data_IF_914348067824
#
_entry.id   IF_914348067824
#
_cell.length_a   1.000
_cell.length_b   1.000
_cell.length_c   1.000
_cell.angle_alpha   90.00
_cell.angle_beta   90.00
_cell.angle_gamma   90.00
#
_symmetry.space_group_name_H-M   'P 1'
#
loop_
_entity.id
_entity.type
_entity.pdbx_description
1 polymer ?
#
# COMPACT_ATOMS: atom_id res chain seq x y z
N UNK A 1 15.32 11.56 -7.92
CA UNK A 1 15.45 11.12 -6.70
C UNK A 1 16.00 9.37 -7.49
N UNK A 2 17.07 9.21 -7.04
CA UNK A 2 17.65 7.95 -7.08
C UNK A 2 17.32 7.16 -5.31
N UNK A 3 17.54 5.76 -5.58
CA UNK A 3 18.20 4.83 -4.42
C UNK A 3 19.07 5.68 -3.23
N UNK A 4 19.79 6.09 -3.96
CA UNK A 4 20.89 6.92 -2.77
C UNK A 4 20.35 8.24 -2.39
N UNK A 5 19.57 8.93 -3.57
CA UNK A 5 19.47 10.05 -2.51
C UNK A 5 18.41 10.13 -1.70
N UNK A 6 17.53 8.99 -1.50
CA UNK A 6 16.40 8.97 -0.71
C UNK A 6 17.12 8.02 0.30
N UNK A 7 17.96 7.59 0.36
CA UNK A 7 19.11 6.57 1.56
C UNK A 7 20.03 7.67 2.22
N UNK A 8 20.49 8.62 1.90
CA UNK A 8 21.24 9.41 2.01
C UNK A 8 19.96 10.78 3.21
N UNK A 9 18.55 11.21 2.27
CA UNK A 9 17.57 11.80 3.25
C UNK A 9 17.84 11.29 4.20
N UNK A 10 17.28 9.80 4.59
CA UNK A 10 16.65 8.47 5.46
C UNK A 10 18.32 8.50 6.41
N UNK A 11 19.87 8.86 6.29
CA UNK A 11 20.32 8.88 6.78
C UNK A 11 20.50 10.22 7.38
N UNK A 12 20.54 11.25 6.87
CA UNK A 12 20.16 12.35 7.85
C UNK A 12 19.13 12.25 8.73
N UNK A 13 17.89 12.20 8.67
CA UNK A 13 17.04 11.51 9.73
C UNK A 13 17.46 11.24 10.95
N UNK A 14 18.23 9.78 10.37
CA UNK A 14 18.27 8.56 11.34
C UNK A 14 19.29 9.45 12.28
N UNK A 15 20.08 10.00 11.99
CA UNK A 15 21.21 10.83 12.49
C UNK A 15 20.41 12.18 13.42
N UNK A 16 20.10 13.22 12.72
CA UNK A 16 19.36 14.40 13.25
C UNK A 16 17.87 14.30 14.22
N UNK A 17 17.67 13.27 14.46
CA UNK A 17 16.20 12.45 15.02
C UNK A 17 16.05 11.24 15.70
N UNK A 18 17.02 10.13 15.72
CA UNK A 18 16.94 8.93 16.00
C UNK A 18 17.41 8.76 17.29
N UNK A 19 17.88 10.29 18.36
CA UNK A 19 18.32 9.94 19.93
C UNK A 19 16.54 9.88 20.28
N UNK A 20 15.32 11.03 19.64
CA UNK A 20 14.17 10.87 19.99
C UNK A 20 12.99 10.14 19.46
N UNK A 21 13.18 10.04 18.17
CA UNK A 21 12.28 8.91 16.92
C UNK A 21 12.55 7.09 17.11
N UNK A 22 11.25 6.89 18.18
CA UNK A 22 11.43 5.54 18.06
C UNK A 22 10.68 4.25 16.72
N UNK A 23 9.93 4.84 16.08
CA UNK A 23 9.37 4.61 14.96
C UNK A 23 9.69 4.93 13.60
N UNK A 24 10.12 4.50 12.72
CA UNK A 24 10.46 4.94 11.89
C UNK A 24 9.42 3.99 10.01
N UNK A 25 8.98 4.95 9.73
CA UNK A 25 8.29 4.64 8.42
C UNK A 25 9.32 5.21 7.23
N UNK A 26 9.43 4.32 6.10
CA UNK A 26 9.96 5.03 5.07
C UNK A 26 9.41 5.49 4.11
N UNK A 27 8.75 4.69 3.64
CA UNK A 27 7.69 5.13 2.45
C UNK A 27 6.00 4.96 3.02
N UNK A 28 5.21 5.92 2.66
CA UNK A 28 3.95 5.90 2.78
C UNK A 28 3.16 5.33 1.66
N UNK A 29 2.24 4.14 1.59
CA UNK A 29 1.24 3.63 0.36
C UNK A 29 1.77 3.59 -0.42
N UNK A 30 2.95 2.63 -1.00
CA UNK A 30 3.77 3.07 -2.28
C UNK A 30 2.38 2.53 -3.29
N UNK A 31 1.72 1.67 -3.16
CA UNK A 31 0.62 1.28 -4.01
C UNK A 31 -0.36 1.87 -4.79
N UNK A 32 -0.55 2.69 -3.73
CA UNK A 32 -1.60 4.64 -3.94
C UNK A 32 -0.96 5.14 -4.87
N UNK A 33 0.49 5.60 -4.10
CA UNK A 33 1.40 6.59 -4.81
C UNK A 33 1.83 6.04 -6.66
N UNK A 34 1.81 5.15 -6.34
CA UNK A 34 2.79 4.31 -7.52
C UNK A 34 1.11 4.93 -8.53
N UNK A 35 -0.20 3.93 -8.32
CA UNK A 35 -1.21 4.04 -9.23
C UNK A 35 -1.73 5.21 -9.40
N UNK A 36 -1.92 6.69 -8.93
CA UNK A 36 -2.52 7.38 -9.21
C UNK A 36 -1.22 8.85 -9.52
N UNK A 37 -0.16 8.30 -9.10
CA UNK A 37 1.12 9.34 -9.53
C UNK A 37 1.58 8.81 -11.00
N UNK A 38 0.85 7.67 -11.69
CA UNK A 38 1.47 7.41 -12.92
C UNK A 38 0.67 6.21 -13.70
N UNK A 39 -0.78 6.22 -13.17
CA UNK A 39 -1.82 5.55 -14.00
C UNK A 39 -3.02 6.85 -13.95
N UNK A 40 -3.26 7.68 -13.42
CA UNK A 40 -4.06 8.55 -13.34
C UNK A 40 -5.57 7.92 -12.01
N UNK A 41 -5.01 6.94 -12.05
CA UNK A 41 -5.54 6.30 -10.60
C UNK A 41 -7.60 6.12 -10.84
N UNK A 42 -7.73 6.54 -9.78
CA UNK A 42 -9.22 6.89 -8.72
C UNK A 42 -9.06 8.25 -8.15
N UNK A 43 -8.19 8.86 -8.36
CA UNK A 43 -8.45 10.73 -7.78
C UNK A 43 -7.88 11.49 -8.52
N UNK A 44 -7.87 10.96 -9.85
CA UNK A 44 -7.19 11.82 -10.83
C UNK A 44 -5.78 12.14 -10.84
N UNK A 45 -5.02 12.35 -11.88
CA UNK A 45 -3.43 12.53 -11.48
C UNK A 45 -2.99 13.28 -10.79
N UNK A 46 -2.42 12.60 -9.69
CA UNK A 46 -2.15 13.08 -8.75
C UNK A 46 -0.61 13.41 -9.10
N UNK A 47 0.32 14.42 -8.31
CA UNK A 47 1.37 14.52 -9.04
C UNK A 47 2.63 13.06 -9.03
N UNK A 48 3.43 12.90 -9.80
CA UNK A 48 3.65 14.20 -11.16
C UNK A 48 2.73 14.13 -12.04
N UNK A 49 1.23 13.33 -12.48
CA UNK A 49 0.46 13.04 -13.18
C UNK A 49 0.62 12.75 -14.54
N UNK A 50 0.86 11.30 -14.33
CA UNK A 50 1.61 10.65 -15.68
C UNK A 50 1.05 9.86 -16.11
N UNK A 51 -0.10 9.48 -17.33
CA UNK A 51 -0.55 8.56 -17.51
C UNK A 51 -0.76 7.75 -18.90
N UNK A 52 -1.22 7.02 -19.81
CA UNK A 52 -1.59 6.80 -21.18
C UNK A 52 -2.60 7.58 -21.60
N UNK A 53 -3.30 8.45 -21.09
CA UNK A 53 -4.42 9.10 -21.04
C UNK A 53 -3.72 10.60 -21.68
N UNK A 54 -4.12 11.14 -22.89
CA UNK A 54 -3.53 12.15 -23.58
C UNK A 54 -4.41 13.45 -23.28
N UNK A 55 -5.47 13.12 -22.86
CA UNK A 55 -6.77 14.00 -22.47
C UNK A 55 -6.50 14.25 -21.08
N UNK A 56 -5.81 13.72 -20.04
CA UNK A 56 -5.69 13.46 -18.85
C UNK A 56 -4.40 13.93 -18.50
N UNK A 57 -3.10 13.40 -19.36
CA UNK A 57 -1.90 13.28 -18.50
C UNK A 57 -0.95 13.76 -19.98
N UNK A 58 0.11 14.75 -20.24
CA UNK A 58 1.26 15.30 -20.84
C UNK A 58 1.37 14.05 -21.45
N UNK A 59 2.00 13.52 -20.52
CA UNK A 59 3.02 12.42 -20.57
C UNK A 59 2.93 11.43 -19.92
N UNK A 60 3.45 10.63 -20.14
CA UNK A 60 3.45 8.87 -19.11
C UNK A 60 3.11 7.82 -20.13
N UNK A 61 3.23 6.70 -19.64
CA UNK A 61 2.88 5.06 -20.04
C UNK A 61 2.38 4.43 -18.43
N UNK A 62 0.79 4.51 -18.68
CA UNK A 62 0.22 3.75 -17.68
C UNK A 62 0.43 2.37 -17.65
N UNK A 63 1.08 1.13 -18.69
CA UNK A 63 1.17 -0.20 -18.81
C UNK A 63 2.62 -0.25 -18.04
N UNK A 64 3.73 0.80 -17.98
CA UNK A 64 5.12 0.17 -17.60
C UNK A 64 5.20 1.20 -16.50
N UNK A 65 5.11 2.37 -16.12
CA UNK A 65 5.50 3.73 -15.49
C UNK A 65 5.22 3.11 -14.18
N UNK A 66 4.03 2.88 -13.35
CA UNK A 66 3.87 1.86 -12.47
C UNK A 66 4.44 0.94 -11.45
N UNK A 67 5.12 0.21 -12.85
CA UNK A 67 5.69 -1.10 -12.28
C UNK A 67 7.49 -0.56 -12.05
N UNK A 68 7.95 0.27 -12.82
CA UNK A 68 8.79 1.12 -12.56
C UNK A 68 9.03 1.75 -11.72
N UNK A 69 7.94 2.60 -11.12
CA UNK A 69 8.28 3.45 -9.66
C UNK A 69 8.35 2.68 -8.95
N UNK A 70 7.40 1.22 -8.66
CA UNK A 70 6.80 0.41 -7.65
C UNK A 70 8.31 -0.03 -7.33
N UNK A 71 9.50 -0.57 -8.19
CA UNK A 71 10.57 -1.24 -7.81
C UNK A 71 11.34 -0.09 -7.59
N UNK A 72 11.65 1.02 -7.97
CA UNK A 72 12.38 1.91 -7.30
C UNK A 72 12.22 2.07 -5.84
N UNK A 73 10.81 2.61 -5.59
CA UNK A 73 10.48 2.42 -3.82
C UNK A 73 10.32 1.12 -3.07
N UNK A 74 10.38 -0.09 -3.56
CA UNK A 74 11.19 -1.05 -3.06
C UNK A 74 12.66 -0.75 -2.81
N UNK A 75 13.33 -0.82 -4.14
CA UNK A 75 14.68 -0.43 -3.31
C UNK A 75 15.12 0.92 -2.51
N UNK A 76 14.57 1.63 -2.81
CA UNK A 76 14.37 2.81 -1.62
C UNK A 76 14.40 2.58 -0.64
N UNK A 77 13.08 2.16 -0.14
CA UNK A 77 13.03 1.08 1.15
C UNK A 77 14.13 0.44 1.67
N UNK A 78 14.21 -0.47 0.91
CA UNK A 78 15.54 -1.58 1.21
C UNK A 78 16.83 -1.11 1.46
N UNK A 79 17.43 0.55 0.70
CA UNK A 79 18.84 0.94 1.13
C UNK A 79 18.34 1.55 1.98
N UNK A 80 17.45 2.24 2.47
CA UNK A 80 17.18 2.83 3.74
C UNK A 80 17.02 1.88 4.76
N UNK A 81 16.00 0.71 5.45
CA UNK A 81 15.80 -0.14 5.80
C UNK A 81 17.65 -0.66 6.28
N UNK A 82 18.39 -1.09 5.17
CA UNK A 82 19.40 -1.76 5.35
C UNK A 82 20.58 -0.88 6.28
N UNK A 83 20.68 0.43 5.65
CA UNK A 83 21.43 1.11 6.56
C UNK A 83 21.19 1.50 7.73
N UNK A 84 19.64 1.45 8.09
CA UNK A 84 19.24 1.79 9.67
C UNK A 84 19.53 0.54 10.43
N UNK A 85 19.32 -0.63 10.02
CA UNK A 85 19.43 -1.85 10.65
C UNK A 85 21.11 -2.18 10.74
N UNK A 86 21.86 -1.66 9.96
CA UNK A 86 23.02 -2.03 10.14
C UNK A 86 24.31 -0.78 11.21
N UNK A 87 23.65 0.75 10.76
CA UNK A 87 23.99 1.83 11.32
C UNK A 87 24.04 2.41 12.28
N UNK A 88 21.97 2.44 12.78
CA UNK A 88 21.44 2.78 13.52
C UNK A 88 21.24 1.85 14.67
N UNK A 89 20.07 1.24 14.13
CA UNK A 89 19.84 -0.03 14.79
C UNK A 89 19.97 -0.51 16.25
N UNK A 90 21.53 -1.26 16.42
CA UNK A 90 23.02 -1.32 17.45
C UNK A 90 22.61 -0.34 18.49
N UNK A 91 22.55 0.79 18.01
CA UNK A 91 22.59 2.27 19.19
C UNK A 91 20.86 2.74 19.36
N UNK A 92 20.43 2.77 18.57
CA UNK A 92 18.94 3.21 19.15
C UNK A 92 18.56 2.23 19.84
N UNK A 93 18.06 1.15 19.36
CA UNK A 93 17.51 0.01 19.61
C UNK A 93 16.51 -0.24 19.07
N UNK A 94 15.56 0.29 17.92
CA UNK A 94 14.48 0.82 17.69
C UNK A 94 14.12 0.60 15.88
N UNK A 95 12.86 0.17 15.52
CA UNK A 95 12.07 -0.23 14.46
C UNK A 95 12.19 0.54 13.05
N UNK A 96 12.74 -0.01 11.87
CA UNK A 96 12.25 0.24 10.57
C UNK A 96 11.09 -0.27 10.54
N UNK A 97 9.73 0.17 8.82
CA UNK A 97 9.02 -0.61 8.64
C UNK A 97 8.30 0.67 7.30
N UNK A 98 7.74 0.30 6.89
CA UNK A 98 6.89 1.16 5.29
C UNK A 98 5.22 0.54 5.98
N UNK A 99 4.46 1.17 5.23
CA UNK A 99 2.59 1.46 5.50
C UNK A 99 2.45 1.14 3.84
N UNK A 100 1.64 -0.01 4.02
CA UNK A 100 1.13 -0.05 3.26
C UNK A 100 -0.70 0.08 2.74
N UNK A 101 -1.12 0.29 1.79
CA UNK A 101 -2.28 0.52 1.90
C UNK A 101 -3.24 -1.05 1.33
N UNK A 102 -3.92 -1.23 1.83
CA UNK A 102 -5.47 -2.16 1.18
C UNK A 102 -6.30 -1.84 1.55
N UNK A 103 -7.48 -2.34 0.67
CA UNK A 103 -8.70 -2.72 1.26
C UNK A 103 -9.13 -4.44 1.53
N UNK A 104 -9.73 -4.73 2.05
CA UNK A 104 -10.06 -6.66 2.03
C UNK A 104 -10.81 -7.10 0.86
N UNK A 105 -10.65 -8.06 0.50
CA UNK A 105 -11.66 -8.06 -0.71
C UNK A 105 -12.15 -9.78 -0.60
N UNK A 106 -13.67 -9.28 -0.77
CA UNK A 106 -14.73 -10.32 -0.41
C UNK A 106 -15.26 -10.74 -2.22
N UNK A 107 -15.29 -12.41 -2.44
CA UNK A 107 -15.48 -12.46 -3.51
C UNK A 107 -16.86 -12.27 -4.13
N UNK A 108 -17.66 -11.75 -4.92
CA UNK A 108 -19.06 -11.57 -5.53
C UNK A 108 -19.62 -12.76 -5.44
N UNK A 109 -19.09 -13.52 -5.40
CA UNK A 109 -20.02 -15.06 -5.26
C UNK A 109 -19.06 -16.04 -4.54
N UNK A 110 -19.81 -17.22 -4.72
CA UNK A 110 -19.05 -18.76 -3.84
C UNK A 110 -18.43 -19.27 -4.92
N UNK A 111 -18.51 -18.74 -6.66
CA UNK A 111 -18.31 -19.43 -8.03
C UNK A 111 -16.66 -19.52 -7.73
N UNK A 112 -15.97 -20.47 -8.04
CA UNK A 112 -14.52 -20.73 -7.82
C UNK A 112 -13.50 -19.38 -8.84
N UNK A 113 -14.07 -18.86 -9.57
CA UNK A 113 -13.78 -17.87 -10.75
C UNK A 113 -13.75 -16.60 -9.98
N UNK A 114 -14.71 -16.07 -9.03
CA UNK A 114 -14.59 -14.62 -8.33
C UNK A 114 -14.00 -14.85 -6.90
N UNK A 115 -14.08 -16.06 -6.15
CA UNK A 115 -12.99 -16.55 -4.76
C UNK A 115 -11.64 -16.43 -5.77
N UNK A 116 -11.44 -16.58 -7.01
CA UNK A 116 -10.01 -16.40 -7.41
C UNK A 116 -9.65 -15.20 -7.95
N UNK A 117 -10.86 -14.44 -7.76
CA UNK A 117 -10.59 -12.50 -8.43
C UNK A 117 -10.83 -12.14 -6.98
N UNK A 118 -11.03 -11.87 -5.88
CA UNK A 118 -10.50 -12.00 -4.62
C UNK A 118 -9.39 -11.38 -4.04
N UNK A 119 -8.77 -12.87 -4.68
CA UNK A 119 -7.20 -13.06 -4.02
C UNK A 119 -6.46 -12.51 -5.07
N UNK A 120 -6.97 -12.77 -6.59
CA UNK A 120 -6.22 -11.62 -7.17
C UNK A 120 -6.23 -10.40 -6.89
N UNK A 121 -6.24 -9.18 -6.57
CA UNK A 121 -6.77 -8.41 -6.38
C UNK A 121 -6.03 -7.82 -4.78
N UNK A 122 -6.20 -9.04 -3.36
CA UNK A 122 -5.88 -9.07 -2.24
C UNK A 122 -3.89 -8.97 -3.10
N UNK A 123 -3.24 -10.20 -3.94
CA UNK A 123 -2.28 -10.58 -4.16
C UNK A 123 -1.77 -9.21 -5.09
N UNK A 124 -2.28 -8.35 -5.95
CA UNK A 124 -2.17 -7.21 -6.29
C UNK A 124 -1.94 -5.67 -6.07
N UNK A 125 -3.09 -5.26 -4.83
CA UNK A 125 -3.21 -4.26 -3.86
C UNK A 125 -1.97 -4.78 -2.82
N UNK A 126 -1.90 -5.64 -1.70
CA UNK A 126 -1.28 -5.71 -0.90
C UNK A 126 0.07 -6.63 -1.11
N UNK A 127 -0.21 -7.77 -1.78
CA UNK A 127 1.21 -8.47 -2.20
C UNK A 127 2.22 -8.39 -2.49
N UNK A 128 1.70 -7.05 -3.78
CA UNK A 128 2.75 -6.58 -4.67
C UNK A 128 3.96 -5.97 -3.79
N UNK A 129 3.76 -5.27 -2.78
CA UNK A 129 4.88 -4.51 -2.07
C UNK A 129 5.24 -5.65 -0.43
N UNK A 130 4.56 -6.34 -0.21
CA UNK A 130 4.12 -7.65 1.23
C UNK A 130 5.25 -8.56 0.78
N UNK A 131 4.90 -9.48 -0.45
CA UNK A 131 5.98 -10.74 -0.84
C UNK A 131 7.48 -9.91 -1.32
N UNK A 132 7.78 -8.74 -1.96
CA UNK A 132 8.94 -8.80 -1.76
C UNK A 132 9.87 -8.62 -0.87
N UNK A 133 9.32 -8.10 0.63
CA UNK A 133 9.22 -7.77 1.86
C UNK A 133 9.84 -8.54 2.34
N UNK A 134 8.70 -9.72 2.00
CA UNK A 134 9.08 -11.17 3.44
C UNK A 134 10.08 -12.18 2.86
N UNK A 135 9.55 -12.42 1.09
CA UNK A 135 10.27 -13.23 0.42
C UNK A 135 11.53 -13.05 -0.54
N UNK A 136 11.44 -11.78 -0.99
CA UNK A 136 12.68 -11.32 -2.28
C UNK A 136 11.63 -11.41 -3.36
N UNK A 137 10.73 -12.18 -3.29
CA UNK A 137 10.01 -12.08 -4.60
C UNK A 137 8.23 -11.79 -4.63
N UNK A 138 7.78 -10.94 -6.53
CA UNK A 138 6.46 -10.86 -6.25
C UNK A 138 5.54 -12.06 -6.05
N UNK A 139 3.91 -11.79 -5.44
CA UNK A 139 3.37 -12.84 -5.83
C UNK A 139 3.19 -13.43 -6.97
N UNK A 140 3.29 -14.48 -7.21
CA UNK A 140 3.14 -15.71 -8.57
C UNK A 140 2.06 -15.00 -9.56
N UNK A 141 0.99 -14.93 -8.60
CA UNK A 141 -0.24 -14.91 -9.23
C UNK A 141 -0.08 -13.12 -10.46
N UNK A 142 0.62 -12.27 -9.91
CA UNK A 142 0.97 -11.21 -10.66
C UNK A 142 2.06 -11.23 -11.83
N UNK A 143 3.19 -12.26 -11.62
CA UNK A 143 4.28 -13.26 -12.17
C UNK A 143 3.71 -13.33 -13.49
N UNK A 144 2.41 -14.14 -13.19
CA UNK A 144 1.31 -14.82 -14.27
C UNK A 144 0.37 -13.98 -15.35
N UNK A 145 0.02 -12.43 -14.63
CA UNK A 145 -1.06 -11.79 -15.13
C UNK A 145 -0.13 -10.48 -15.28
N UNK A 146 0.55 -9.97 -14.93
CA UNK A 146 1.54 -8.70 -15.38
C UNK A 146 2.57 -8.82 -16.26
N UNK A 147 2.80 -10.02 -16.54
CA UNK A 147 3.48 -10.18 -17.50
C UNK A 147 4.76 -9.86 -18.02
N UNK A 148 5.20 -9.06 -19.57
CA UNK A 148 5.53 -8.21 -20.10
C UNK A 148 5.40 -6.42 -19.95
N UNK A 149 4.69 -6.65 -18.79
CA UNK A 149 4.74 -5.10 -18.07
C UNK A 149 5.20 -4.80 -16.98
N UNK A 150 5.57 -5.84 -15.98
CA UNK A 150 7.16 -5.89 -16.01
C UNK A 150 8.01 -6.13 -17.21
N UNK A 151 9.29 -5.38 -16.60
CA UNK A 151 10.54 -5.64 -18.22
C UNK A 151 10.31 -6.52 -19.12
N UNK A 152 10.40 -6.49 -20.19
CA UNK A 152 10.53 -7.43 -21.60
C UNK A 152 11.14 -8.87 -20.90
N UNK A 153 10.71 -10.04 -21.44
CA UNK A 153 10.33 -10.09 -23.33
C UNK A 153 9.47 -11.50 -23.08
N UNK A 154 8.71 -11.36 -24.36
CA UNK A 154 7.50 -11.30 -24.98
C UNK A 154 6.78 -11.64 -25.81
N UNK A 155 5.11 -11.69 -26.01
CA UNK A 155 4.32 -10.52 -26.04
C UNK A 155 2.89 -10.74 -25.72
N UNK A 156 2.53 -10.04 -25.61
CA UNK A 156 0.91 -9.32 -25.34
C UNK A 156 0.08 -9.63 -23.79
N UNK A 157 -0.47 -8.94 -23.37
CA UNK A 157 -1.12 -7.19 -23.52
C UNK A 157 -2.06 -7.29 -22.27
N UNK A 158 -2.79 -6.12 -21.99
CA UNK A 158 -3.77 -5.97 -21.61
C UNK A 158 -4.01 -5.85 -19.77
N UNK A 159 -4.85 -5.94 -19.23
CA UNK A 159 -6.36 -4.72 -18.94
C UNK A 159 -6.84 -5.14 -17.59
N UNK A 160 -8.02 -4.38 -17.08
CA UNK A 160 -8.90 -3.11 -17.06
C UNK A 160 -9.58 -3.63 -15.81
N UNK A 161 -9.97 -2.91 -15.41
CA UNK A 161 -10.56 -1.13 -14.85
C UNK A 161 -10.14 -1.09 -13.38
N UNK A 162 -10.69 -0.22 -12.15
CA UNK A 162 -11.50 1.09 -12.61
C UNK A 162 -12.16 1.12 -11.25
N UNK A 163 -12.24 2.09 -10.10
CA UNK A 163 -13.23 1.94 -8.97
C UNK A 163 -14.15 3.55 -8.46
N UNK A 164 -15.12 3.42 -8.07
CA UNK A 164 -15.79 4.06 -7.34
C UNK A 164 -16.49 4.17 -6.20
N UNK A 165 -16.18 3.06 -5.28
CA UNK A 165 -16.17 2.51 -4.26
C UNK A 165 -15.65 2.25 -3.10
N UNK A 166 -15.87 2.91 -1.99
CA UNK A 166 -15.44 2.36 -0.60
C UNK A 166 -16.27 2.43 0.40
N UNK A 167 -16.70 1.21 0.85
CA UNK A 167 -17.85 0.86 1.77
C UNK A 167 -16.87 0.31 3.03
N UNK A 168 -18.01 0.74 4.30
CA UNK A 168 -17.44 0.25 5.35
C UNK A 168 -17.50 -1.03 5.99
N UNK A 169 -16.58 -1.91 6.01
CA UNK A 169 -16.85 -3.70 6.24
C UNK A 169 -15.23 -3.73 7.04
N UNK A 170 -15.79 -3.75 8.80
CA UNK A 170 -14.48 -3.76 9.75
C UNK A 170 -14.21 -5.61 9.74
N UNK A 171 -15.03 -6.45 9.17
CA UNK A 171 -14.49 -8.30 8.89
C UNK A 171 -13.10 -8.13 8.46
N UNK A 172 -13.38 -6.93 7.09
CA UNK A 172 -12.07 -6.66 6.35
C UNK A 172 -10.95 -6.75 6.80
N UNK A 173 -10.93 -5.71 7.91
CA UNK A 173 -9.58 -5.60 8.78
C UNK A 173 -9.33 -6.63 9.63
N UNK A 174 -10.28 -7.26 10.05
CA UNK A 174 -9.64 -8.71 10.90
C UNK A 174 -9.07 -9.24 9.67
N UNK A 175 -10.17 -10.21 8.72
CA UNK A 175 -9.47 -11.03 7.82
C UNK A 175 -8.22 -10.91 7.19
N UNK A 176 -7.82 -9.40 7.15
CA UNK A 176 -6.59 -8.84 6.47
C UNK A 176 -5.45 -9.46 7.91
N UNK A 177 -5.67 -9.03 9.03
CA UNK A 177 -4.23 -9.51 9.87
C UNK A 177 -4.45 -10.63 10.21
N UNK A 178 -5.66 -11.90 10.22
CA UNK A 178 -5.40 -12.89 10.22
C UNK A 178 -4.50 -13.34 9.13
N UNK A 179 -4.99 -12.82 7.72
CA UNK A 179 -4.11 -13.27 6.37
C UNK A 179 -2.68 -13.03 6.67
N UNK A 180 -2.25 -12.11 7.60
CA UNK A 180 -1.23 -11.32 7.04
C UNK A 180 -0.41 -12.38 8.64
N UNK A 181 -0.34 -12.37 9.39
CA UNK A 181 -0.58 -13.60 10.61
C UNK A 181 -0.28 -14.97 9.80
N UNK A 182 -0.95 -15.45 9.36
CA UNK A 182 -0.53 -16.76 8.62
C UNK A 182 -0.24 -17.30 6.94
N UNK A 183 0.17 -16.23 6.44
CA UNK A 183 0.71 -15.95 5.48
C UNK A 183 1.88 -15.41 5.10
N UNK A 184 2.78 -14.63 6.14
CA UNK A 184 3.54 -13.82 6.09
C UNK A 184 5.03 -13.55 7.18
N UNK A 185 4.81 -15.08 7.92
CA UNK A 185 5.13 -15.40 9.00
C UNK A 185 5.37 -14.61 10.43
N UNK A 186 3.88 -13.68 10.62
CA UNK A 186 3.46 -13.05 11.97
C UNK A 186 4.77 -12.29 12.22
N UNK A 187 4.40 -11.00 11.21
CA UNK A 187 4.73 -9.74 11.76
C UNK A 187 4.43 -9.02 12.54
N UNK A 188 5.38 -8.08 13.07
CA UNK A 188 5.18 -7.23 14.07
C UNK A 188 4.05 -6.07 13.34
N UNK A 189 3.19 -6.07 13.30
CA UNK A 189 2.04 -5.07 12.50
C UNK A 189 1.45 -3.99 13.48
N UNK A 190 1.34 -2.69 12.85
CA UNK A 190 0.98 -1.37 13.29
C UNK A 190 0.17 -1.09 12.15
N UNK A 191 -1.16 -0.63 12.98
CA UNK A 191 -2.30 0.23 11.89
C UNK A 191 -1.49 1.51 12.21
N UNK A 192 -1.36 1.92 11.05
CA UNK A 192 -1.03 3.61 10.79
C UNK A 192 -1.82 4.53 10.74
N UNK A 193 -2.71 4.11 9.72
CA UNK A 193 -3.60 4.54 9.20
C UNK A 193 -5.15 3.99 9.00
N UNK A 194 -5.82 4.62 9.68
CA UNK A 194 -7.34 4.50 9.18
C UNK A 194 -8.47 4.94 10.02
N UNK A 195 -9.90 5.49 9.35
CA UNK A 195 -10.53 6.40 9.19
C UNK A 195 -11.62 6.43 8.41
N UNK A 196 -12.72 7.03 8.35
CA UNK A 196 -13.51 7.66 7.03
C UNK A 196 -13.62 9.29 7.06
N UNK A 197 -13.85 9.52 5.85
CA UNK A 197 -14.59 10.40 5.55
C UNK A 197 -15.86 11.22 5.19
N UNK A 198 -16.31 12.24 5.86
CA UNK A 198 -17.67 12.71 5.94
C UNK A 198 -18.08 13.32 3.93
N UNK A 199 -19.41 12.65 3.90
CA UNK A 199 -19.43 13.79 2.70
C UNK A 199 -20.05 15.11 3.26
N UNK A 200 -20.27 16.22 2.97
CA UNK A 200 -19.74 16.83 3.09
C UNK A 200 -21.57 18.30 3.11
N UNK A 201 -21.38 17.59 4.81
CA UNK A 201 -22.97 17.92 5.05
C UNK A 201 -23.56 19.57 5.57
N UNK A 202 -22.82 20.39 4.85
CA UNK A 202 -22.40 21.58 4.32
C UNK A 202 -22.35 22.83 6.35
N UNK A 203 -22.41 22.27 7.01
CA UNK A 203 -22.44 22.79 8.85
C UNK A 203 -21.25 22.39 9.47
N UNK A 204 -20.74 23.24 10.31
CA UNK A 204 -19.47 22.87 11.57
C UNK A 204 -20.44 22.06 12.59
N UNK A 205 -21.47 22.33 12.70
CA UNK A 205 -22.25 21.90 13.94
C UNK A 205 -22.38 20.25 13.48
N UNK A 206 -22.93 19.71 12.34
CA UNK A 206 -23.06 18.56 11.82
C UNK A 206 -22.00 17.90 11.65
N UNK A 207 -20.68 18.49 11.29
CA UNK A 207 -19.30 18.00 11.41
C UNK A 207 -18.77 17.58 12.61
N UNK A 208 -19.29 18.36 13.24
CA UNK A 208 -18.89 17.75 15.13
C UNK A 208 -19.94 16.73 15.81
N UNK A 209 -20.84 16.71 15.37
CA UNK A 209 -22.14 15.31 15.64
C UNK A 209 -21.43 14.13 14.86
N UNK A 210 -20.47 14.12 14.69
CA UNK A 210 -20.26 12.29 14.30
C UNK A 210 -20.42 11.72 14.26
N UNK A 211 -21.16 10.94 14.77
CA UNK A 211 -21.68 9.56 14.94
C UNK A 211 -21.59 7.99 14.25
N UNK A 212 -21.20 8.77 12.99
CA UNK A 212 -20.29 7.84 11.78
C UNK A 212 -19.14 7.19 11.97
N UNK A 213 -18.57 8.42 12.39
CA UNK A 213 -17.27 8.04 12.44
C UNK A 213 -16.71 6.96 13.87
N UNK A 214 -17.38 7.40 15.00
CA UNK A 214 -17.21 7.02 16.31
C UNK A 214 -17.78 5.41 16.13
N UNK A 215 -19.28 5.00 15.27
CA UNK A 215 -19.27 3.57 14.86
C UNK A 215 -18.04 3.29 13.59
N UNK A 216 -17.81 3.50 13.34
CA UNK A 216 -16.53 3.19 11.86
C UNK A 216 -15.35 2.39 13.19
N UNK A 217 -15.26 3.67 14.00
CA UNK A 217 -13.82 3.07 14.90
C UNK A 217 -13.90 2.35 16.10
N UNK A 218 -14.92 2.40 16.92
CA UNK A 218 -16.04 1.04 17.58
C UNK A 218 -15.78 -0.51 17.00
N UNK A 219 -16.21 -0.19 16.02
CA UNK A 219 -16.63 -1.71 14.82
C UNK A 219 -15.09 -2.39 14.84
N UNK A 220 -14.47 -1.20 13.87
CA UNK A 220 -12.92 -2.13 13.35
C UNK A 220 -11.86 -2.51 14.84
N UNK A 221 -11.96 -1.44 15.75
CA UNK A 221 -11.37 -1.96 16.82
C UNK A 221 -11.79 -3.07 17.26
N UNK A 222 -13.07 -3.58 17.69
CA UNK A 222 -13.58 -4.42 17.92
C UNK A 222 -13.03 -5.64 17.11
N UNK A 223 -12.80 -5.27 15.64
CA UNK A 223 -12.02 -6.29 14.28
C UNK A 223 -10.81 -6.96 14.77
N UNK A 224 -9.72 -5.59 15.57
CA UNK A 224 -8.66 -5.56 15.56
C UNK A 224 -8.27 -6.40 16.99
N UNK A 225 -9.25 -6.20 18.31
CA UNK A 225 -9.44 -6.77 18.99
C UNK A 225 -9.71 -8.77 18.89
N UNK A 226 -10.53 -8.84 17.81
CA UNK A 226 -10.62 -10.23 17.67
C UNK A 226 -9.40 -10.84 17.20
N UNK A 227 -8.90 -10.54 16.19
CA UNK A 227 -7.93 -10.77 15.20
C UNK A 227 -6.30 -10.85 16.61
N UNK A 228 -6.23 -10.18 17.77
CA UNK A 228 -5.64 -10.16 18.89
C UNK A 228 -5.35 -11.67 19.09
N UNK A 229 -6.22 -12.53 19.23
CA UNK A 229 -6.81 -13.73 20.02
C UNK A 229 -6.26 -14.73 19.17
#
# INVERSE_FOLDING_TARGET
MTSDDFKNFAELCFKEFGDRVKHWITINEPSAFTVNGYDGGSFGSVAPGRCSSRDACAQGNSATEPYIVAHHLLLAHAAAAKLYKKKYQPIQKEKVGIVLVTDWMVPYSSRRLDVKAAQRVLDFVYGWFLNPLVYGEYPRIMQSLVGNRLPKFTKEEAAITGLKHLFVYPKGLHDLLVYTKERYNNPIIYIAETGMSDGNKGTIKHAIEDLERIDFYDSHIRAVHRAIK
#
